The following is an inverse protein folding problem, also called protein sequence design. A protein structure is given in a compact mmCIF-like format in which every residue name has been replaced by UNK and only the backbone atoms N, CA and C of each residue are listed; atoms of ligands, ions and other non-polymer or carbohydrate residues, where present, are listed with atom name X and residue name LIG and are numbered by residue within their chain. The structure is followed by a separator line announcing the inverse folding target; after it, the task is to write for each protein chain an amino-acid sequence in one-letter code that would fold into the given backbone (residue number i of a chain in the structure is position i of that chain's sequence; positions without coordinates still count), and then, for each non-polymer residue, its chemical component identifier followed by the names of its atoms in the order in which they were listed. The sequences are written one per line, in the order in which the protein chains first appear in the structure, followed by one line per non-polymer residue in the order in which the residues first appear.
data_IF_756736565444
#
_entry.id   IF_756736565444
#
_cell.length_a   1.000
_cell.length_b   1.000
_cell.length_c   1.000
_cell.angle_alpha   90.00
_cell.angle_beta   90.00
_cell.angle_gamma   90.00
#
_symmetry.space_group_name_H-M   'P 1'
#
loop_
_entity.id
_entity.type
_entity.pdbx_description
1 polymer ?
#
# COMPACT_ATOMS: atom_id res chain seq x y z
N UNK A 1 29.17 18.74 -3.84
CA UNK A 1 30.31 18.93 -4.39
C UNK A 1 31.67 18.71 -3.68
N UNK A 2 32.18 18.93 -2.87
CA UNK A 2 32.95 19.05 -2.10
C UNK A 2 33.31 18.14 -0.58
N UNK A 3 32.19 17.20 -0.78
CA UNK A 3 32.19 15.96 -0.12
C UNK A 3 33.51 15.15 0.22
N UNK A 4 34.53 14.81 1.19
CA UNK A 4 35.82 14.22 1.00
C UNK A 4 35.43 12.68 0.66
N UNK A 5 34.11 11.98 1.00
CA UNK A 5 33.89 10.61 0.38
C UNK A 5 33.39 10.68 -1.13
N UNK A 6 33.00 11.95 -1.68
CA UNK A 6 32.65 11.82 -3.06
C UNK A 6 33.54 11.84 -4.06
N UNK A 7 34.64 13.08 -3.61
CA UNK A 7 35.93 13.91 -4.58
C UNK A 7 36.58 14.11 -3.47
N UNK A 8 37.64 13.34 -3.28
CA UNK A 8 38.70 13.78 -2.56
C UNK A 8 39.82 14.77 -3.12
N UNK A 9 39.37 14.68 -4.56
CA UNK A 9 40.61 15.61 -5.20
C UNK A 9 39.91 17.26 -5.21
N UNK A 10 38.27 17.26 -5.21
CA UNK A 10 37.62 18.66 -4.96
C UNK A 10 37.64 19.17 -3.65
N UNK A 11 37.63 18.02 -2.74
CA UNK A 11 37.48 18.67 -1.24
C UNK A 11 39.17 19.27 -0.94
N UNK A 12 40.36 17.96 -1.15
CA UNK A 12 41.48 18.29 -0.84
C UNK A 12 41.80 20.21 -1.27
N UNK A 13 40.97 20.25 -2.39
CA UNK A 13 41.31 21.87 -3.28
C UNK A 13 40.78 22.70 -2.71
N UNK A 14 39.39 22.44 -2.23
CA UNK A 14 38.65 23.58 -1.51
C UNK A 14 39.40 23.73 -0.04
N UNK A 15 40.16 22.71 0.60
CA UNK A 15 40.48 22.90 1.92
C UNK A 15 42.06 23.94 1.64
N UNK A 16 42.51 23.50 0.70
CA UNK A 16 43.83 24.47 0.15
C UNK A 16 43.38 25.77 0.17
N UNK A 17 42.26 25.94 -0.77
CA UNK A 17 41.78 27.11 -0.53
C UNK A 17 41.67 27.93 0.29
N UNK A 18 41.03 27.35 1.49
CA UNK A 18 40.79 27.84 2.67
C UNK A 18 41.73 27.91 3.62
N UNK A 19 42.92 27.34 3.94
CA UNK A 19 44.33 27.59 4.39
C UNK A 19 44.56 28.81 3.46
N UNK A 20 44.57 28.95 2.64
CA UNK A 20 45.49 30.68 1.90
C UNK A 20 44.26 31.60 2.33
N UNK A 21 43.42 31.18 2.16
CA UNK A 21 42.72 32.64 2.99
C UNK A 21 42.60 32.83 4.93
N UNK A 22 43.14 31.61 5.01
CA UNK A 22 43.64 32.15 6.91
C UNK A 22 45.25 32.32 6.79
N UNK A 23 46.44 32.37 6.10
CA UNK A 23 47.20 33.13 5.97
C UNK A 23 47.12 34.05 5.30
N UNK A 24 46.12 35.05 4.45
CA UNK A 24 45.96 36.14 4.03
C UNK A 24 44.78 37.07 5.07
N UNK A 25 44.10 36.32 6.08
CA UNK A 25 43.74 36.79 7.16
C UNK A 25 44.35 36.95 8.27
N UNK A 26 45.78 36.30 8.29
CA UNK A 26 46.10 36.49 9.55
C UNK A 26 46.20 35.46 10.53
N UNK A 27 45.23 34.69 10.68
CA UNK A 27 44.58 33.21 11.41
C UNK A 27 46.24 32.14 11.65
N UNK A 28 46.66 32.05 10.71
CA UNK A 28 48.12 31.19 10.44
C UNK A 28 49.27 31.83 10.04
N UNK A 29 49.86 31.31 9.67
CA UNK A 29 51.22 31.76 9.31
C UNK A 29 51.82 30.67 8.09
N UNK A 30 52.53 31.25 6.81
CA UNK A 30 52.66 30.51 6.39
C UNK A 30 53.13 28.84 6.08
N UNK A 31 54.14 28.68 7.33
CA UNK A 31 54.71 27.56 7.40
C UNK A 31 53.57 26.65 7.82
N UNK A 32 52.69 26.63 8.99
CA UNK A 32 51.28 25.86 9.37
C UNK A 32 50.67 26.03 8.30
N UNK A 33 50.55 26.94 7.18
CA UNK A 33 49.68 26.48 5.70
C UNK A 33 50.46 25.42 5.07
N UNK A 34 51.40 25.13 4.35
CA UNK A 34 52.15 24.29 3.95
C UNK A 34 52.53 22.60 4.78
N UNK A 35 52.17 22.98 6.49
CA UNK A 35 52.42 21.56 6.87
C UNK A 35 50.64 20.62 6.88
N UNK A 36 49.68 21.70 7.26
CA UNK A 36 48.31 21.41 7.01
C UNK A 36 48.41 20.74 5.57
N UNK A 37 48.95 21.95 4.65
CA UNK A 37 48.49 21.39 2.97
C UNK A 37 48.66 19.89 2.71
N UNK A 38 50.16 19.54 3.55
CA UNK A 38 50.64 17.78 3.28
C UNK A 38 49.99 17.17 3.54
N UNK A 39 48.86 17.43 5.08
CA UNK A 39 48.24 15.97 5.73
C UNK A 39 47.06 15.57 4.14
N UNK A 40 47.65 14.17 3.92
CA UNK A 40 46.73 13.41 3.01
C UNK A 40 45.34 13.40 3.61
N UNK A 41 44.49 13.67 2.86
CA UNK A 41 42.97 13.58 3.47
C UNK A 41 42.14 13.04 3.24
N UNK A 42 42.93 11.36 2.71
CA UNK A 42 42.50 9.97 2.21
C UNK A 42 42.90 9.45 3.70
N UNK A 43 43.90 9.43 4.35
CA UNK A 43 44.92 8.99 5.23
C UNK A 43 43.74 9.27 6.61
N UNK A 44 43.48 10.40 6.49
CA UNK A 44 42.07 11.00 7.69
C UNK A 44 40.51 11.02 7.07
N UNK A 45 40.24 10.14 6.15
CA UNK A 45 38.83 10.16 6.10
C UNK A 45 38.74 8.73 6.92
N UNK A 46 37.70 8.47 7.69
CA UNK A 46 37.42 7.92 8.45
C UNK A 46 35.67 7.97 8.25
N UNK A 47 35.12 7.46 7.60
CA UNK A 47 33.70 7.55 7.38
C UNK A 47 33.05 6.56 8.54
N UNK A 48 33.20 7.14 10.14
CA UNK A 48 32.80 6.38 11.28
C UNK A 48 31.27 7.30 11.20
N UNK A 49 30.41 7.64 10.02
CA UNK A 49 28.97 7.74 9.91
C UNK A 49 28.38 6.64 9.89
N UNK A 50 28.43 6.07 11.19
CA UNK A 50 27.44 5.24 11.62
C UNK A 50 26.50 5.58 11.78
N UNK A 51 25.59 6.29 11.17
CA UNK A 51 23.96 7.10 11.52
C UNK A 51 23.57 5.98 12.64
N UNK A 52 22.95 6.42 13.19
CA UNK A 52 23.06 5.65 14.47
C UNK A 52 21.58 5.18 14.19
N UNK A 53 21.86 3.50 14.09
CA UNK A 53 20.35 2.97 13.80
C UNK A 53 19.53 2.99 15.15
N UNK A 54 19.32 4.17 16.28
CA UNK A 54 18.25 4.21 16.96
C UNK A 54 17.68 5.31 16.30
N UNK A 55 18.20 5.97 14.93
CA UNK A 55 17.18 7.15 14.66
C UNK A 55 16.55 7.04 13.92
N UNK A 56 16.48 5.34 13.22
CA UNK A 56 16.08 5.22 11.95
C UNK A 56 14.33 4.41 12.42
N UNK A 57 13.54 5.28 13.19
CA UNK A 57 12.24 4.80 13.61
C UNK A 57 11.46 4.43 12.95
N UNK A 58 10.48 3.44 12.85
CA UNK A 58 9.23 3.60 11.22
C UNK A 58 8.96 3.36 10.31
N UNK A 59 11.07 2.31 9.70
CA UNK A 59 11.21 2.37 8.59
C UNK A 59 10.75 2.69 7.65
N UNK A 60 9.39 1.71 7.49
CA UNK A 60 8.74 1.85 6.15
C UNK A 60 8.26 2.57 6.38
N UNK A 61 7.45 3.61 7.21
CA UNK A 61 7.10 5.25 7.14
C UNK A 61 7.90 6.13 6.71
N UNK A 62 9.50 5.92 7.12
CA UNK A 62 10.28 7.03 7.16
C UNK A 62 10.82 6.74 5.68
N UNK A 63 11.10 5.52 4.43
CA UNK A 63 11.29 5.16 3.29
C UNK A 63 10.30 5.79 2.31
N UNK A 64 8.75 5.81 2.85
CA UNK A 64 7.69 6.17 2.22
C UNK A 64 7.85 7.78 2.19
N UNK A 65 7.95 8.46 3.32
CA UNK A 65 8.12 10.05 3.17
C UNK A 65 9.16 10.43 2.34
N UNK A 66 10.61 9.71 2.76
CA UNK A 66 11.44 10.08 1.68
C UNK A 66 11.20 9.81 -0.04
N UNK A 67 10.65 8.64 -0.17
CA UNK A 67 10.00 8.79 -1.73
C UNK A 67 9.04 9.68 -2.38
N UNK A 68 7.99 10.42 -1.94
CA UNK A 68 7.59 10.90 -1.41
C UNK A 68 7.72 12.20 -1.73
N UNK A 69 9.15 12.61 -1.24
CA UNK A 69 9.46 14.25 -0.91
C UNK A 69 10.55 14.19 -2.17
N UNK A 70 10.92 12.70 -2.75
CA UNK A 70 11.19 12.78 -4.05
C UNK A 70 10.82 13.11 -5.62
N UNK A 71 9.65 11.89 -5.12
CA UNK A 71 8.47 11.96 -6.43
C UNK A 71 8.03 12.96 -6.74
N UNK A 72 7.41 13.37 -5.78
CA UNK A 72 6.27 14.32 -5.80
C UNK A 72 6.55 16.07 -5.72
N UNK A 73 7.86 16.35 -4.82
CA UNK A 73 8.02 17.71 -4.22
C UNK A 73 9.77 17.93 -4.80
N UNK A 74 10.18 16.88 -5.95
CA UNK A 74 11.26 17.04 -6.91
C UNK A 74 12.32 17.41 -5.67
N UNK A 75 12.43 17.04 -4.32
CA UNK A 75 14.00 16.74 -3.84
C UNK A 75 14.56 15.72 -3.99
N UNK A 76 16.15 15.98 -4.02
CA UNK A 76 16.94 14.66 -3.84
C UNK A 76 16.76 13.90 -2.51
N UNK A 77 17.48 12.93 -2.61
CA UNK A 77 18.04 12.43 -1.34
C UNK A 77 18.62 12.98 -0.49
N UNK A 78 20.17 13.71 -1.34
CA UNK A 78 21.00 14.33 -0.50
C UNK A 78 20.30 15.73 -0.03
N UNK A 79 19.90 16.16 -0.56
CA UNK A 79 19.01 17.68 -0.01
C UNK A 79 18.66 17.12 1.19
N UNK A 80 17.40 16.09 1.06
CA UNK A 80 16.52 15.75 1.92
C UNK A 80 17.34 15.52 3.59
N UNK A 81 18.58 14.99 3.06
CA UNK A 81 19.74 14.67 4.68
C UNK A 81 20.27 15.42 4.92
N UNK A 82 21.32 16.00 4.21
CA UNK A 82 22.11 17.93 4.07
C UNK A 82 21.77 19.07 4.44
N UNK A 83 20.31 19.18 4.21
CA UNK A 83 19.79 20.82 4.21
C UNK A 83 19.18 20.79 5.38
N UNK A 84 18.79 20.21 6.36
CA UNK A 84 18.21 20.30 7.80
C UNK A 84 16.75 20.60 7.53
N UNK A 85 15.96 19.86 6.70
CA UNK A 85 14.24 20.24 6.45
C UNK A 85 14.12 19.62 7.39
N UNK A 86 12.65 19.84 7.23
CA UNK A 86 11.60 19.67 8.55
C UNK A 86 10.19 19.03 7.90
N UNK A 87 9.92 18.01 7.67
CA UNK A 87 9.23 16.91 7.39
C UNK A 87 8.03 16.90 7.75
N UNK A 88 6.68 17.20 8.17
CA UNK A 88 6.02 17.18 8.66
C UNK A 88 4.94 16.08 7.94
N UNK A 89 4.38 15.25 8.73
CA UNK A 89 3.78 13.89 7.87
C UNK A 89 2.23 13.31 8.46
N UNK A 90 1.66 12.72 8.12
CA UNK A 90 -0.02 12.31 8.54
C UNK A 90 0.59 11.19 9.32
N UNK A 91 1.63 10.58 10.26
CA UNK A 91 1.77 9.82 10.79
C UNK A 91 0.68 9.77 12.02
N UNK A 92 0.35 8.78 12.43
CA UNK A 92 -0.12 8.32 13.72
C UNK A 92 0.81 7.72 14.25
N UNK A 93 1.47 7.81 15.66
CA UNK A 93 2.72 7.17 15.84
C UNK A 93 2.08 5.84 16.62
N UNK A 94 0.71 5.82 17.31
CA UNK A 94 0.34 4.80 17.45
C UNK A 94 -0.21 3.81 16.64
N UNK A 95 -0.63 4.02 15.45
CA UNK A 95 -0.91 3.13 14.52
C UNK A 95 0.57 2.60 14.10
N UNK A 96 1.28 3.11 13.90
CA UNK A 96 2.66 2.99 13.09
C UNK A 96 3.17 1.89 13.79
N UNK A 97 3.25 2.26 15.38
CA UNK A 97 3.69 1.54 16.35
C UNK A 97 2.55 0.27 16.62
N UNK A 98 1.83 0.01 16.49
CA UNK A 98 1.15 -0.85 16.77
C UNK A 98 1.33 -2.08 15.36
N UNK A 99 1.13 -2.01 14.50
CA UNK A 99 1.45 -1.96 13.12
C UNK A 99 2.80 -2.90 12.82
N UNK A 100 3.56 -2.12 13.32
CA UNK A 100 5.31 -2.56 13.45
C UNK A 100 5.23 -3.86 14.17
N UNK A 101 4.31 -3.66 15.64
CA UNK A 101 4.95 -4.86 16.28
C UNK A 101 3.92 -6.01 15.95
N UNK A 102 2.85 -5.72 15.08
CA UNK A 102 1.76 -7.54 14.29
C UNK A 102 3.02 -7.45 13.31
N UNK A 103 4.11 -6.90 12.87
CA UNK A 103 4.75 -7.32 11.30
C UNK A 103 6.02 -8.05 12.58
N UNK A 104 6.09 -7.59 13.39
CA UNK A 104 7.85 -8.31 13.74
C UNK A 104 7.45 -9.45 14.79
N UNK A 105 5.83 -9.53 14.85
CA UNK A 105 5.66 -11.41 15.27
C UNK A 105 5.46 -12.01 14.38
N UNK A 106 6.38 -12.46 13.76
CA UNK A 106 6.71 -13.50 12.41
C UNK A 106 6.10 -14.75 12.56
N UNK A 107 5.69 -15.13 13.87
CA UNK A 107 4.63 -16.38 14.04
C UNK A 107 3.34 -16.14 13.18
N UNK A 108 2.73 -14.70 13.02
CA UNK A 108 1.40 -14.92 12.30
C UNK A 108 1.66 -14.54 10.54
N UNK A 109 2.74 -14.95 9.98
CA UNK A 109 3.54 -15.06 8.78
C UNK A 109 3.82 -16.38 8.45
N UNK A 110 3.02 -16.85 7.10
CA UNK A 110 3.46 -17.96 6.53
C UNK A 110 4.92 -18.30 6.30
N UNK A 111 5.19 -19.62 6.14
CA UNK A 111 6.92 -20.04 6.09
C UNK A 111 6.87 -21.21 5.29
N UNK A 112 7.60 -20.84 3.86
CA UNK A 112 8.23 -22.43 3.51
C UNK A 112 8.72 -23.37 3.85
N UNK A 113 9.37 -24.38 3.15
CA UNK A 113 10.14 -25.36 3.94
C UNK A 113 11.88 -25.21 4.00
N UNK A 114 12.11 -24.14 2.80
CA UNK A 114 13.28 -23.65 3.04
C UNK A 114 13.47 -22.69 3.68
N UNK A 115 12.24 -21.93 4.62
CA UNK A 115 12.53 -21.46 5.71
C UNK A 115 12.20 -19.89 4.98
N UNK A 116 11.83 -19.29 4.07
CA UNK A 116 11.11 -18.06 3.08
C UNK A 116 10.03 -17.56 3.65
N UNK A 117 9.88 -16.35 4.17
CA UNK A 117 8.83 -16.33 4.75
C UNK A 117 7.73 -15.51 3.62
N UNK A 118 6.88 -15.62 3.72
CA UNK A 118 5.94 -15.02 2.80
C UNK A 118 5.77 -13.38 3.30
N UNK A 119 5.55 -12.47 2.19
CA UNK A 119 5.58 -10.95 2.71
C UNK A 119 4.40 -10.77 2.58
N UNK A 120 4.66 -9.34 3.00
CA UNK A 120 3.08 -8.88 3.47
C UNK A 120 3.44 -7.26 3.08
N UNK A 121 2.09 -6.23 2.65
CA UNK A 121 2.32 -4.99 2.85
C UNK A 121 0.93 -4.47 3.60
N UNK A 122 0.65 -3.44 4.41
CA UNK A 122 -0.39 -2.63 5.06
C UNK A 122 -0.47 -1.18 5.12
N UNK A 123 -1.58 -1.14 4.72
CA UNK A 123 -1.23 0.52 4.98
C UNK A 123 -2.79 0.90 5.88
N UNK A 124 -2.84 1.66 6.75
CA UNK A 124 -3.99 2.44 7.55
C UNK A 124 -4.15 4.12 7.10
N UNK A 125 -5.26 4.30 6.23
CA UNK A 125 -5.37 5.36 5.50
C UNK A 125 -6.59 6.50 6.50
N UNK A 126 -6.68 7.31 6.66
CA UNK A 126 -8.04 8.89 6.65
C UNK A 126 -8.64 8.67 5.79
N UNK A 127 -9.76 8.62 5.60
CA UNK A 127 -9.79 8.58 4.04
C UNK A 127 -10.69 10.06 4.02
N UNK A 128 -11.07 11.00 5.06
CA UNK A 128 -11.54 12.05 4.90
C UNK A 128 -10.50 13.03 4.24
N UNK A 129 -8.78 12.96 4.31
CA UNK A 129 -7.93 13.50 4.19
C UNK A 129 -7.18 12.92 3.34
N UNK A 130 -6.74 11.48 3.08
CA UNK A 130 -6.35 10.57 2.15
C UNK A 130 -4.85 10.46 3.11
N UNK A 131 -4.40 11.15 4.65
CA UNK A 131 -3.58 10.82 5.35
C UNK A 131 -3.08 9.41 5.55
N UNK A 132 -1.90 9.14 5.59
CA UNK A 132 -1.16 7.92 5.55
C UNK A 132 -0.80 7.40 7.20
N UNK A 133 -1.74 7.08 8.04
CA UNK A 133 -1.49 7.18 9.08
C UNK A 133 -0.51 6.27 9.88
N UNK A 134 -0.40 4.72 9.40
CA UNK A 134 0.64 4.16 9.20
C UNK A 134 0.42 2.93 8.03
N UNK A 135 1.96 2.91 7.73
CA UNK A 135 2.64 2.13 6.73
C UNK A 135 3.39 0.67 7.28
N UNK A 136 3.18 -0.54 6.70
CA UNK A 136 4.59 -1.01 6.71
C UNK A 136 4.72 -2.24 5.59
N UNK A 137 5.54 -2.57 4.99
CA UNK A 137 5.93 -2.77 3.82
C UNK A 137 6.63 -3.79 3.84
N UNK A 138 7.29 -5.10 4.88
CA UNK A 138 7.97 -5.91 4.66
C UNK A 138 7.58 -6.69 6.57
N UNK A 139 7.70 -8.18 6.13
CA UNK A 139 7.92 -8.57 7.18
C UNK A 139 8.91 -8.50 7.92
N UNK A 140 9.08 -8.35 9.18
CA UNK A 140 10.46 -8.41 9.68
C UNK A 140 11.34 -10.10 9.48
N UNK A 141 12.34 -10.06 9.06
CA UNK A 141 13.59 -10.82 8.38
C UNK A 141 14.69 -10.44 9.09
N UNK A 142 15.31 -11.14 9.92
CA UNK A 142 16.37 -10.88 10.77
C UNK A 142 17.75 -10.07 10.24
N UNK A 143 17.77 -10.49 9.02
CA UNK A 143 18.95 -10.45 7.91
C UNK A 143 18.82 -9.08 6.45
N UNK A 144 17.18 -8.39 6.76
CA UNK A 144 17.04 -7.20 5.78
C UNK A 144 16.09 -5.94 6.52
N UNK A 145 17.09 -4.94 7.46
CA UNK A 145 16.69 -4.21 7.98
C UNK A 145 17.64 -3.06 7.18
N UNK A 146 17.51 -3.39 5.66
CA UNK A 146 18.15 -2.28 4.83
C UNK A 146 17.26 -0.67 5.02
N UNK A 147 18.14 0.30 4.69
CA UNK A 147 17.23 1.44 4.02
C UNK A 147 16.93 1.68 2.72
N UNK A 148 15.67 2.37 2.59
CA UNK A 148 14.92 2.24 1.01
C UNK A 148 14.44 0.85 0.97
N UNK A 149 14.34 0.25 1.60
CA UNK A 149 14.16 -1.37 1.13
C UNK A 149 12.90 -1.47 0.55
N UNK A 150 12.43 -2.58 -0.78
CA UNK A 150 11.33 -2.77 -1.49
C UNK A 150 9.97 -2.79 -0.37
N UNK A 151 8.91 -1.68 -0.56
CA UNK A 151 8.22 -1.77 0.14
C UNK A 151 6.94 -2.52 -0.27
N UNK A 152 6.29 -3.59 -0.16
CA UNK A 152 5.20 -4.19 -0.53
C UNK A 152 3.57 -2.68 -0.44
N UNK A 153 3.48 -1.72 0.71
CA UNK A 153 2.60 -1.94 0.70
C UNK A 153 2.48 -0.24 -0.49
N UNK A 154 3.68 0.36 -1.21
CA UNK A 154 3.37 1.36 -1.91
C UNK A 154 4.40 0.91 -3.47
N UNK A 155 4.75 0.16 -3.13
CA UNK A 155 5.76 -0.17 -4.84
C UNK A 155 5.58 -1.32 -5.16
N UNK A 156 4.81 -2.15 -4.56
CA UNK A 156 4.16 -4.00 -5.09
C UNK A 156 3.10 -3.81 -6.66
N UNK A 157 3.32 -4.56 -7.20
CA UNK A 157 1.94 -4.68 -8.54
C UNK A 157 1.96 -6.51 -8.07
N UNK A 158 0.31 -6.60 -7.93
CA UNK A 158 0.12 -7.63 -7.18
C UNK A 158 -1.56 -7.74 -7.85
N UNK A 159 -1.51 -8.44 -8.55
CA UNK A 159 -3.05 -8.96 -8.95
C UNK A 159 -4.13 -8.10 -7.47
N UNK A 160 -5.29 -7.92 -7.64
CA UNK A 160 -6.34 -7.26 -6.57
C UNK A 160 -7.18 -8.19 -6.13
N UNK A 161 -7.30 -9.55 -7.29
CA UNK A 161 -8.15 -11.23 -7.28
C UNK A 161 -9.53 -10.08 -7.08
N UNK A 162 -10.07 -10.93 -6.18
CA UNK A 162 -11.71 -10.28 -5.76
C UNK A 162 -11.87 -9.32 -5.07
N UNK A 163 -10.73 -8.54 -4.39
CA UNK A 163 -10.93 -7.37 -3.62
C UNK A 163 -10.66 -6.23 -4.84
N UNK A 164 -11.07 -6.10 -6.26
CA UNK A 164 -11.67 -5.09 -7.19
C UNK A 164 -13.06 -5.69 -7.25
N UNK A 165 -13.91 -6.02 -7.14
CA UNK A 165 -15.39 -6.41 -7.28
C UNK A 165 -16.19 -5.53 -7.10
N UNK A 166 -15.66 -4.98 -5.62
CA UNK A 166 -16.88 -3.99 -5.23
C UNK A 166 -16.61 -2.57 -6.51
N UNK A 167 -15.13 -2.13 -7.20
CA UNK A 167 -14.78 -1.32 -7.53
C UNK A 167 -15.39 -1.14 -9.20
N UNK A 168 -15.12 -2.36 -9.70
CA UNK A 168 -15.24 -2.74 -11.13
C UNK A 168 -16.82 -3.66 -11.71
N UNK A 169 -17.45 -3.98 -10.87
CA UNK A 169 -18.49 -5.02 -11.01
C UNK A 169 -19.63 -4.25 -10.47
N UNK A 170 -19.62 -4.65 -8.81
CA UNK A 170 -20.89 -4.25 -8.20
C UNK A 170 -21.47 -2.43 -8.02
N UNK A 171 -20.56 -1.70 -7.74
CA UNK A 171 -20.39 -0.01 -7.98
C UNK A 171 -21.16 0.72 -9.33
N UNK A 172 -20.65 -0.08 -10.45
CA UNK A 172 -21.44 0.39 -12.06
C UNK A 172 -22.40 -0.38 -11.79
N UNK A 173 -23.07 -1.66 -11.19
CA UNK A 173 -24.10 -2.00 -11.63
C UNK A 173 -24.94 -1.02 -10.55
N UNK A 174 -25.00 -1.16 -9.15
CA UNK A 174 -25.54 0.31 -8.27
C UNK A 174 -25.36 1.37 -8.84
N UNK A 175 -24.44 1.70 -9.56
CA UNK A 175 -24.62 3.41 -10.89
C UNK A 175 -26.00 3.00 -11.78
N UNK A 176 -25.94 1.95 -12.29
CA UNK A 176 -26.54 1.51 -13.03
C UNK A 176 -28.02 1.03 -13.09
N UNK A 177 -28.63 1.51 -11.41
CA UNK A 177 -30.12 1.68 -10.78
C UNK A 177 -30.06 -0.12 -9.96
N UNK A 178 -29.05 -0.83 -10.21
CA UNK A 178 -29.65 -2.04 -9.89
C UNK A 178 -29.62 -2.28 -8.73
N UNK A 179 -31.15 -2.96 -7.93
CA UNK A 179 -31.27 -3.37 -6.43
C UNK A 179 -30.50 -4.09 -6.14
N UNK A 180 -29.89 -4.05 -5.07
CA UNK A 180 -29.61 -4.93 -3.93
C UNK A 180 -29.91 -6.25 -3.63
N UNK A 181 -30.75 -6.63 -4.47
CA UNK A 181 -31.47 -7.88 -4.35
C UNK A 181 -31.45 -8.39 -5.45
N UNK A 182 -31.12 -7.45 -6.08
CA UNK A 182 -31.42 -8.25 -7.66
C UNK A 182 -30.74 -9.68 -7.92
N UNK A 183 -31.26 -10.66 -8.49
CA UNK A 183 -30.91 -11.87 -8.59
C UNK A 183 -29.69 -12.15 -9.75
N UNK A 184 -28.79 -12.54 -9.25
CA UNK A 184 -27.51 -12.85 -10.52
C UNK A 184 -27.30 -14.33 -10.71
N UNK A 185 -26.77 -14.40 -12.40
CA UNK A 185 -26.73 -16.00 -12.61
C UNK A 185 -25.23 -16.20 -11.83
N UNK A 186 -25.38 -17.34 -11.14
CA UNK A 186 -24.58 -18.52 -10.61
C UNK A 186 -24.46 -19.20 -11.47
N UNK A 187 -24.25 -19.58 -12.42
CA UNK A 187 -24.78 -21.26 -12.89
C UNK A 187 -23.56 -20.77 -14.56
N UNK A 188 -23.64 -19.96 -15.32
CA UNK A 188 -23.53 -19.51 -16.57
C UNK A 188 -21.82 -19.84 -16.15
N UNK A 189 -21.21 -20.93 -16.76
CA UNK A 189 -19.64 -20.89 -16.56
C UNK A 189 -18.99 -20.76 -17.82
N UNK A 190 -19.28 -20.73 -18.98
CA UNK A 190 -19.05 -20.52 -19.98
C UNK A 190 -19.55 -19.24 -20.79
N UNK A 191 -18.26 -18.21 -21.37
CA UNK A 191 -18.71 -17.01 -21.61
C UNK A 191 -17.88 -17.15 -22.94
N UNK A 192 -18.39 -17.17 -24.20
CA UNK A 192 -18.03 -17.51 -25.22
C UNK A 192 -16.58 -18.56 -25.18
N UNK A 193 -15.10 -17.96 -25.30
CA UNK A 193 -14.00 -18.68 -24.95
C UNK A 193 -13.33 -18.78 -23.70
N UNK A 194 -14.65 -18.17 -22.86
CA UNK A 194 -13.64 -17.84 -21.35
C UNK A 194 -15.00 -18.64 -20.54
N UNK A 195 -13.93 -20.25 -19.68
CA UNK A 195 -14.52 -20.72 -18.66
C UNK A 195 -13.92 -20.52 -17.41
N UNK A 196 -15.24 -20.62 -16.83
CA UNK A 196 -15.68 -19.55 -15.15
C UNK A 196 -16.19 -20.59 -14.74
N UNK A 197 -15.28 -21.06 -13.24
CA UNK A 197 -16.08 -21.87 -11.77
C UNK A 197 -16.03 -20.85 -10.29
N UNK A 198 -17.09 -21.08 -9.75
CA UNK A 198 -16.49 -20.45 -7.78
C UNK A 198 -15.83 -21.17 -7.39
N UNK A 199 -14.86 -20.40 -6.67
CA UNK A 199 -14.36 -21.08 -5.98
C UNK A 199 -14.54 -22.31 -5.27
N UNK A 200 -13.90 -23.44 -4.84
CA UNK A 200 -13.65 -24.83 -4.14
C UNK A 200 -14.65 -25.24 -5.27
N UNK A 201 -15.47 -25.26 -5.89
CA UNK A 201 -16.42 -25.75 -6.49
C UNK A 201 -17.54 -25.87 -5.65
N UNK A 202 -18.25 -24.61 -5.23
CA UNK A 202 -19.70 -24.43 -3.95
C UNK A 202 -20.21 -24.51 -5.21
N UNK A 203 -21.65 -25.84 -5.30
CA UNK A 203 -22.13 -26.11 -6.43
C UNK A 203 -23.01 -24.74 -6.71
N UNK A 204 -23.37 -24.53 -8.01
CA UNK A 204 -23.86 -23.19 -9.23
C UNK A 204 -25.44 -23.34 -8.22
N UNK A 205 -25.64 -22.69 -7.49
CA UNK A 205 -27.55 -22.35 -6.76
C UNK A 205 -27.98 -21.43 -7.46
N UNK A 206 -29.36 -21.53 -7.38
CA UNK A 206 -30.00 -20.89 -7.84
C UNK A 206 -29.47 -19.21 -8.27
N UNK A 207 -30.29 -18.61 -9.38
CA UNK A 207 -29.79 -16.90 -9.32
C UNK A 207 -29.63 -16.39 -7.28
N UNK A 208 -28.38 -15.40 -7.11
CA UNK A 208 -28.25 -15.00 -6.02
C UNK A 208 -28.43 -13.66 -5.96
N UNK A 209 -29.33 -12.91 -4.59
CA UNK A 209 -29.04 -11.83 -4.26
C UNK A 209 -27.64 -11.13 -4.67
N UNK A 210 -27.38 -10.21 -5.30
CA UNK A 210 -26.30 -9.05 -5.55
C UNK A 210 -25.18 -8.89 -4.36
N UNK A 211 -26.09 -8.51 -2.96
CA UNK A 211 -25.27 -8.03 -1.58
C UNK A 211 -25.12 -9.33 -1.35
N UNK A 212 -25.23 -10.54 -1.32
CA UNK A 212 -25.02 -12.42 -1.39
C UNK A 212 -23.76 -12.89 -2.07
N UNK A 213 -23.78 -12.22 -3.21
CA UNK A 213 -22.71 -12.53 -3.80
C UNK A 213 -21.37 -11.80 -3.98
N UNK A 214 -21.76 -10.74 -3.78
CA UNK A 214 -20.65 -9.64 -2.73
C UNK A 214 -19.69 -10.68 -1.66
N UNK A 215 -20.81 -10.33 -0.74
CA UNK A 215 -20.37 -11.04 0.76
C UNK A 215 -19.69 -12.31 0.44
N UNK A 216 -20.08 -13.39 -0.22
CA UNK A 216 -19.71 -14.72 -0.25
C UNK A 216 -18.30 -14.81 -1.73
N UNK A 217 -18.35 -13.17 -2.38
CA UNK A 217 -17.11 -13.46 -3.17
C UNK A 217 -17.24 -13.83 -4.30
N UNK A 218 -18.46 -14.69 -4.96
CA UNK A 218 -18.75 -15.11 -6.00
C UNK A 218 -17.85 -14.93 -7.25
N UNK A 219 -17.47 -15.84 -8.07
CA UNK A 219 -17.13 -15.79 -9.32
C UNK A 219 -18.00 -15.56 -10.65
N UNK A 220 -18.85 -16.23 -10.97
CA UNK A 220 -19.79 -16.42 -11.86
C UNK A 220 -20.68 -15.03 -11.62
N UNK A 221 -21.41 -14.91 -11.06
CA UNK A 221 -22.09 -13.61 -10.37
C UNK A 221 -21.27 -12.04 -10.99
N UNK A 222 -20.06 -12.07 -10.14
CA UNK A 222 -19.26 -11.45 -10.62
C UNK A 222 -18.89 -10.75 -12.08
N UNK A 223 -19.08 -11.60 -12.94
CA UNK A 223 -18.41 -11.64 -14.32
C UNK A 223 -20.15 -12.08 -15.24
N UNK A 224 -21.02 -12.69 -14.63
CA UNK A 224 -22.23 -12.32 -15.65
C UNK A 224 -22.44 -10.88 -15.45
N UNK A 225 -22.17 -10.15 -14.02
CA UNK A 225 -23.00 -8.52 -14.03
C UNK A 225 -21.86 -7.72 -14.97
N UNK A 226 -20.67 -8.09 -15.27
CA UNK A 226 -19.68 -7.13 -16.55
C UNK A 226 -20.30 -7.73 -17.58
N UNK A 227 -20.40 -8.72 -18.00
CA UNK A 227 -21.14 -9.53 -19.02
C UNK A 227 -22.12 -8.48 -19.77
N UNK A 228 -23.14 -8.35 -18.47
CA UNK A 228 -24.00 -7.95 -18.23
C UNK A 228 -24.33 -5.73 -18.89
N UNK A 229 -23.72 -5.59 -18.24
CA UNK A 229 -23.68 -4.21 -18.14
C UNK A 229 -22.32 -3.15 -19.18
N UNK A 230 -21.50 -4.52 -19.88
CA UNK A 230 -20.85 -4.01 -20.90
C UNK A 230 -19.06 -4.06 -20.03
N UNK A 231 -18.09 -4.57 -20.62
CA UNK A 231 -16.91 -4.62 -20.00
C UNK A 231 -16.41 -3.36 -19.90
N UNK A 232 -16.38 -2.24 -20.98
CA UNK A 232 -16.28 -0.80 -21.01
C UNK A 232 -16.41 0.08 -19.41
N UNK A 233 -18.06 -0.48 -19.11
CA UNK A 233 -18.20 0.00 -17.73
C UNK A 233 -17.22 -0.54 -16.83
N UNK A 234 -16.60 -1.65 -16.51
CA UNK A 234 -15.78 -2.23 -15.84
C UNK A 234 -14.38 -1.26 -15.96
N UNK A 235 -14.26 -1.12 -17.00
CA UNK A 235 -12.57 -0.27 -17.35
C UNK A 235 -12.63 1.23 -16.69
N UNK A 236 -14.23 1.72 -17.35
CA UNK A 236 -14.16 3.31 -17.21
C UNK A 236 -14.23 3.65 -15.43
N UNK A 237 -14.82 2.57 -14.53
CA UNK A 237 -15.30 2.45 -12.89
C UNK A 237 -13.47 2.05 -12.62
N UNK A 238 -12.81 1.49 -12.97
CA UNK A 238 -11.28 1.52 -12.48
C UNK A 238 -10.74 2.51 -12.39
N UNK A 239 -10.80 3.07 -13.37
CA UNK A 239 -9.90 4.18 -14.02
C UNK A 239 -10.60 5.06 -12.84
N UNK A 240 -11.93 5.59 -12.68
CA UNK A 240 -12.38 6.57 -11.83
C UNK A 240 -12.11 6.40 -10.78
N UNK A 241 -11.68 4.94 -9.93
CA UNK A 241 -11.33 4.86 -8.65
C UNK A 241 -9.64 4.35 -8.73
N UNK A 242 -9.30 5.42 -9.98
CA UNK A 242 -7.84 5.42 -9.84
C UNK A 242 -6.32 3.86 -9.60
N UNK A 243 -7.04 3.02 -10.57
CA UNK A 243 -6.77 1.72 -10.38
C UNK A 243 -6.03 2.14 -12.45
N UNK A 244 -4.82 1.63 -12.44
CA UNK A 244 -4.11 1.55 -13.66
C UNK A 244 -4.64 0.44 -14.96
N UNK A 245 -5.83 0.66 -15.78
CA UNK A 245 -6.08 0.23 -16.83
C UNK A 245 -5.51 -0.19 -18.34
N UNK A 246 -4.43 0.80 -17.96
CA UNK A 246 -3.64 1.08 -19.68
C UNK A 246 -3.55 -0.02 -20.31
N UNK A 247 -2.90 -1.15 -19.93
CA UNK A 247 -2.34 -2.10 -20.01
C UNK A 247 -3.19 -3.65 -19.54
N UNK A 248 -4.45 -3.17 -19.35
CA UNK A 248 -5.69 -4.45 -18.80
C UNK A 248 -6.03 -4.80 -20.34
N UNK A 249 -6.28 -5.75 -20.57
CA UNK A 249 -6.91 -6.41 -21.88
C UNK A 249 -8.26 -6.53 -21.72
N UNK A 250 -9.03 -5.63 -22.78
CA UNK A 250 -10.38 -6.05 -22.19
C UNK A 250 -11.44 -6.72 -22.36
N UNK A 251 -11.53 -7.43 -21.40
CA UNK A 251 -12.09 -8.73 -21.49
C UNK A 251 -12.63 -9.55 -20.39
N UNK A 252 -13.58 -10.22 -19.81
CA UNK A 252 -14.35 -10.48 -18.41
C UNK A 252 -13.62 -10.94 -17.39
N UNK A 253 -12.36 -11.24 -17.22
CA UNK A 253 -11.80 -11.70 -16.84
C UNK A 253 -11.29 -10.30 -15.38
N UNK A 254 -11.14 -9.34 -15.93
CA UNK A 254 -11.38 -7.90 -15.24
C UNK A 254 -12.36 -7.89 -14.08
N UNK A 255 -13.36 -8.31 -13.77
CA UNK A 255 -14.39 -8.95 -13.25
C UNK A 255 -13.40 -9.16 -11.78
N UNK A 256 -12.50 -9.92 -12.04
CA UNK A 256 -11.68 -10.75 -10.89
C UNK A 256 -10.24 -10.67 -10.81
N UNK A 257 -10.25 -9.25 -11.70
CA UNK A 257 -8.60 -8.39 -11.17
C UNK A 257 -7.47 -9.30 -12.11
N UNK A 258 -8.04 -9.93 -13.21
CA UNK A 258 -7.53 -10.53 -14.45
C UNK A 258 -6.50 -9.11 -15.21
N UNK A 259 -5.39 -9.38 -14.92
CA UNK A 259 -4.30 -8.22 -15.91
C UNK A 259 -4.26 -6.58 -14.65
N UNK A 260 -5.19 -6.48 -13.71
CA UNK A 260 -4.84 -5.51 -12.90
C UNK A 260 -3.81 -5.81 -12.22
N UNK A 261 -2.98 -4.79 -11.60
CA UNK A 261 -1.62 -4.68 -11.12
C UNK A 261 -1.64 -3.11 -9.98
N UNK A 262 -1.98 -3.41 -8.64
CA UNK A 262 -2.18 -2.75 -7.35
C UNK A 262 -1.14 -2.89 -6.60
N UNK A 263 -1.15 -2.03 -5.42
CA UNK A 263 -0.44 -2.42 -3.87
C UNK A 263 -1.34 -1.96 -3.00
N UNK A 264 -1.56 -2.12 -1.73
CA UNK A 264 -2.33 -1.62 -0.26
C UNK A 264 -2.44 0.11 -0.45
N UNK A 265 -1.70 0.94 -1.05
CA UNK A 265 -1.80 2.19 -0.99
C UNK A 265 -2.73 2.50 -1.90
N UNK A 266 -2.96 2.19 -3.06
CA UNK A 266 -3.58 2.57 -4.18
C UNK A 266 -4.77 1.35 -3.88
N UNK A 267 -5.12 0.16 -3.47
CA UNK A 267 -6.30 0.10 -2.79
C UNK A 267 -7.26 0.66 -1.83
N UNK A 268 -6.00 1.31 -0.72
CA UNK A 268 -6.75 2.15 0.50
C UNK A 268 -7.45 3.41 0.04
N UNK A 269 -6.48 4.07 -1.00
CA UNK A 269 -7.49 5.00 -1.52
C UNK A 269 -8.34 4.90 -2.58
N UNK A 270 -8.41 3.80 -3.26
CA UNK A 270 -9.86 3.33 -3.92
C UNK A 270 -10.76 3.43 -2.94
N UNK A 271 -10.79 2.45 -2.02
CA UNK A 271 -11.52 2.08 -0.75
C UNK A 271 -11.96 3.28 0.17
N UNK A 272 -11.18 4.29 0.21
CA UNK A 272 -11.59 5.66 0.99
C UNK A 272 -12.91 6.61 0.55
N UNK A 273 -12.88 5.72 -1.03
CA UNK A 273 -14.46 6.92 -1.70
C UNK A 273 -15.74 5.95 -0.95
N UNK A 274 -15.52 4.77 -0.60
CA UNK A 274 -16.70 4.02 0.41
C UNK A 274 -17.03 4.97 1.67
N UNK A 275 -15.35 4.81 2.21
CA UNK A 275 -16.15 5.53 3.48
C UNK A 275 -15.91 6.69 3.46
N UNK A 276 -15.95 7.74 2.77
CA UNK A 276 -16.04 8.86 2.40
C UNK A 276 -16.90 9.50 1.46
N UNK A 277 -17.94 8.83 1.85
CA UNK A 277 -19.40 8.95 1.02
C UNK A 277 -19.45 9.05 -0.83
N UNK A 278 -18.15 9.01 -1.38
CA UNK A 278 -17.96 8.86 -2.56
C UNK A 278 -16.73 9.68 -3.25
N UNK A 279 -16.44 10.69 -2.39
CA UNK A 279 -15.00 11.03 -2.23
C UNK A 279 -13.88 10.48 -1.90
N UNK A 280 -13.24 10.36 -3.08
CA UNK A 280 -11.84 9.70 -3.34
C UNK A 280 -10.73 10.83 -2.94
N UNK A 281 -9.84 10.77 -1.93
CA UNK A 281 -9.23 11.54 -1.34
C UNK A 281 -7.50 11.27 -2.40
N UNK A 282 -6.42 11.86 -2.30
CA UNK A 282 -5.47 11.10 -3.18
C UNK A 282 -4.36 11.08 -1.26
N UNK A 283 -3.96 9.81 -1.87
CA UNK A 283 -2.94 9.04 -0.17
C UNK A 283 -1.67 10.02 -0.43
N UNK A 284 -1.34 10.31 0.51
CA UNK A 284 -0.03 11.41 1.05
C UNK A 284 0.50 10.68 2.34
N UNK A 285 1.90 11.21 2.52
CA UNK A 285 2.46 10.66 3.67
C UNK A 285 2.68 12.03 4.11
N UNK A 286 3.24 13.06 3.19
CA UNK A 286 3.58 14.54 3.74
C UNK A 286 2.83 15.80 3.99
N UNK A 287 2.71 15.91 4.60
CA UNK A 287 1.59 17.36 5.39
C UNK A 287 2.36 18.75 4.65
N UNK A 288 3.51 19.06 5.15
CA UNK A 288 4.06 19.89 4.72
C UNK A 288 5.56 19.76 4.93
N UNK A 289 6.25 20.56 3.98
CA UNK A 289 8.16 20.75 3.65
C UNK A 289 8.87 22.01 4.24
N UNK A 290 9.44 21.92 5.38
CA UNK A 290 10.18 23.71 5.45
C UNK A 290 11.63 23.17 5.44
N UNK A 291 12.59 24.43 5.01
CA UNK A 291 13.67 24.39 4.64
C UNK A 291 14.14 24.74 6.30
N UNK A 292 15.52 24.60 6.02
CA UNK A 292 15.90 24.88 7.32
C UNK A 292 15.91 26.23 8.10
N UNK A 293 15.84 27.25 7.36
CA UNK A 293 15.31 28.65 7.46
C UNK A 293 14.21 28.68 8.15
N UNK A 294 13.27 27.59 7.98
CA UNK A 294 11.94 27.71 8.68
C UNK A 294 10.69 28.31 7.31
N UNK A 295 11.12 28.84 6.15
CA UNK A 295 10.26 28.59 5.10
C UNK A 295 9.64 27.09 4.61
N UNK A 296 8.54 27.25 4.26
CA UNK A 296 7.50 26.57 3.59
C UNK A 296 7.98 26.56 2.08
N UNK A 297 8.57 25.26 1.70
CA UNK A 297 8.45 24.99 0.45
C UNK A 297 8.08 24.44 -0.82
N UNK A 298 6.92 23.42 0.54
CA UNK A 298 5.67 22.65 -0.10
C UNK A 298 4.69 21.97 0.95
N UNK A 299 3.79 22.21 0.26
CA UNK A 299 2.62 21.46 1.08
C UNK A 299 1.61 20.75 0.46
N UNK A 300 0.98 19.78 1.25
CA UNK A 300 -0.33 19.17 0.60
C UNK A 300 -1.54 19.71 0.42
N UNK A 301 -2.21 19.80 -0.53
CA UNK A 301 -3.32 20.40 -1.18
C UNK A 301 -4.38 19.63 -0.84
N UNK A 302 -5.23 19.35 0.50
CA UNK A 302 -6.60 18.22 0.35
C UNK A 302 -7.38 18.47 -0.88
N UNK A 303 -7.14 17.79 -2.14
CA UNK A 303 -7.86 17.28 -2.92
C UNK A 303 -9.03 16.20 -3.00
N UNK A 304 -10.25 16.12 -3.20
CA UNK A 304 -11.10 15.00 -3.38
C UNK A 304 -11.42 15.06 -4.86
N UNK A 305 -11.72 14.07 -5.29
CA UNK A 305 -12.90 13.60 -6.51
C UNK A 305 -13.92 13.05 -6.09
N UNK A 306 -14.93 13.72 -6.61
CA UNK A 306 -16.28 12.42 -6.04
C UNK A 306 -16.26 11.86 -7.48
N UNK A 307 -16.20 10.30 -6.93
CA UNK A 307 -15.93 8.92 -7.95
C UNK A 307 -16.90 8.52 -7.69
N UNK A 308 -17.95 8.66 -6.78
CA UNK A 308 -19.07 7.96 -6.60
C UNK A 308 -20.66 9.01 -5.76
N UNK A 309 -21.96 8.93 -6.22
CA UNK A 309 -22.66 9.95 -5.60
C UNK A 309 -22.80 8.89 -4.00
N UNK A 310 -23.26 9.70 -3.17
CA UNK A 310 -23.11 9.40 -1.63
C UNK A 310 -24.35 8.01 -1.39
N UNK A 311 -24.96 8.60 -2.36
CA UNK A 311 -26.04 6.79 -2.31
C UNK A 311 -25.77 6.23 -3.09
N UNK A 312 -24.64 6.06 -3.93
CA UNK A 312 -24.16 4.77 -4.89
C UNK A 312 -23.27 4.23 -2.96
N UNK A 313 -22.17 4.97 -2.39
CA UNK A 313 -21.38 4.80 -1.99
C UNK A 313 -21.99 4.09 -0.54
N UNK A 314 -23.30 4.76 -0.16
CA UNK A 314 -24.20 4.20 1.60
C UNK A 314 -24.71 2.82 0.86
N UNK A 315 -24.88 2.28 -0.17
CA UNK A 315 -25.33 1.37 -0.87
C UNK A 315 -24.28 0.02 -0.84
N UNK A 316 -23.41 0.43 -1.27
CA UNK A 316 -22.36 -0.54 -1.68
C UNK A 316 -21.52 -0.62 -0.33
N UNK A 317 -21.34 0.31 0.52
CA UNK A 317 -21.18 -0.03 2.08
C UNK A 317 -22.24 -0.70 2.77
N UNK A 318 -23.60 -0.73 2.75
CA UNK A 318 -24.42 -1.88 3.18
C UNK A 318 -24.11 -3.26 2.63
N UNK A 319 -24.02 -3.66 1.35
CA UNK A 319 -23.69 -4.82 0.84
C UNK A 319 -21.76 -5.58 1.25
N UNK A 320 -21.06 -4.62 1.60
CA UNK A 320 -19.57 -4.63 2.29
C UNK A 320 -20.01 -4.87 3.87
N UNK A 321 -20.23 -4.40 3.95
CA UNK A 321 -20.53 -4.53 6.06
C UNK A 321 -21.29 -6.69 5.74
N UNK A 322 -21.68 -6.63 4.87
CA UNK A 322 -21.93 -8.29 4.45
C UNK A 322 -20.95 -9.14 4.71
N UNK A 323 -19.73 -8.31 3.79
CA UNK A 323 -18.40 -9.64 4.09
C UNK A 323 -18.00 -9.70 5.08
N UNK A 324 -17.68 -8.54 6.21
CA UNK A 324 -17.70 -8.84 7.25
C UNK A 324 -18.73 -9.51 8.20
N UNK A 325 -19.86 -9.57 8.20
CA UNK A 325 -20.62 -10.05 8.78
C UNK A 325 -21.09 -11.76 8.89
N UNK A 326 -21.17 -11.99 7.20
CA UNK A 326 -21.83 -13.27 6.88
C UNK A 326 -21.08 -13.39 5.76
N UNK A 327 -19.87 -13.26 5.07
CA UNK A 327 -19.15 -13.42 4.02
C UNK A 327 -17.51 -13.95 4.45
N UNK A 328 -16.91 -14.01 3.35
CA UNK A 328 -15.30 -13.99 3.32
C UNK A 328 -14.49 -13.75 4.08
N UNK A 329 -15.27 -12.44 4.78
CA UNK A 329 -14.26 -11.58 5.72
C UNK A 329 -14.61 -11.69 7.06
N UNK A 330 -15.22 -12.37 7.99
CA UNK A 330 -15.64 -12.78 9.03
C UNK A 330 -14.07 -13.13 10.54
N UNK A 331 -13.64 -13.65 9.17
CA UNK A 331 -12.49 -14.31 10.22
C UNK A 331 -11.49 -12.96 10.62
N UNK A 332 -11.58 -11.75 9.43
CA UNK A 332 -11.40 -10.68 9.59
C UNK A 332 -11.45 -9.67 10.52
N UNK A 333 -12.97 -9.89 11.13
CA UNK A 333 -13.52 -8.74 12.01
C UNK A 333 -12.76 -8.79 12.91
N UNK A 334 -12.71 -7.22 13.56
CA UNK A 334 -12.12 -6.73 15.17
C UNK A 334 -13.15 -6.92 16.07
N UNK A 335 -12.86 -7.09 17.27
CA UNK A 335 -13.58 -7.49 18.20
C UNK A 335 -14.37 -5.93 18.24
N UNK A 336 -15.50 -5.73 19.03
CA UNK A 336 -16.16 -4.71 19.01
C UNK A 336 -16.58 -3.42 17.89
N UNK A 337 -15.93 -3.69 16.77
CA UNK A 337 -16.03 -2.56 15.76
C UNK A 337 -16.54 -3.23 14.63
N UNK A 338 -17.31 -2.29 13.86
CA UNK A 338 -18.18 -3.10 12.60
C UNK A 338 -17.14 -2.40 11.55
N UNK A 339 -16.68 -2.99 10.76
CA UNK A 339 -16.26 -2.95 9.59
C UNK A 339 -17.14 -3.32 8.19
N UNK A 340 -17.00 -2.51 6.90
CA UNK A 340 -17.09 -2.39 5.91
C UNK A 340 -15.73 -3.02 4.96
N UNK A 341 -15.91 -3.88 4.08
CA UNK A 341 -15.00 -3.90 3.06
C UNK A 341 -15.37 -4.96 2.44
N UNK A 342 -14.21 -5.41 1.73
CA UNK A 342 -13.73 -6.89 0.74
C UNK A 342 -12.25 -7.73 1.27
N UNK A 343 -12.53 -9.28 0.84
CA UNK A 343 -11.45 -10.17 0.79
C UNK A 343 -11.27 -10.35 -0.60
N UNK A 344 -10.05 -11.05 -1.08
CA UNK A 344 -9.15 -10.74 -2.42
C UNK A 344 -8.38 -11.92 -2.64
N UNK A 345 -8.61 -13.40 -3.27
CA UNK A 345 -7.25 -14.06 -3.87
C UNK A 345 -6.93 -14.10 -5.06
N UNK A 346 -5.67 -14.55 -5.52
CA UNK A 346 -5.45 -14.70 -6.62
C UNK A 346 -5.04 -16.74 -6.45
N UNK A 347 -5.53 -17.34 -7.31
CA UNK A 347 -4.86 -18.30 -7.55
C UNK A 347 -3.67 -18.80 -8.40
N UNK A 348 -2.67 -19.97 -7.51
CA UNK A 348 -1.23 -19.92 -7.88
C UNK A 348 -1.70 -20.62 -9.50
N UNK A 349 -0.77 -20.42 -10.54
CA UNK A 349 -0.80 -20.54 -11.88
C UNK A 349 -0.98 -22.33 -11.79
N UNK A 350 -0.04 -22.63 -11.17
CA UNK A 350 0.89 -24.36 -11.17
C UNK A 350 -0.29 -24.96 -10.40
N UNK A 351 -0.79 -24.57 -9.47
CA UNK A 351 -2.24 -25.57 -8.80
C UNK A 351 -3.68 -24.19 -8.03
N UNK A 352 -4.90 -24.24 -8.64
CA UNK A 352 -5.66 -23.30 -8.24
C UNK A 352 -5.91 -23.60 -6.99
N UNK A 353 -5.17 -24.67 -5.91
CA UNK A 353 -5.86 -24.84 -4.90
C UNK A 353 -5.16 -24.11 -3.61
N UNK A 354 -4.00 -23.56 -3.89
CA UNK A 354 -3.31 -22.84 -4.01
C UNK A 354 -3.02 -20.99 -3.96
N UNK A 355 -2.65 -20.20 -3.37
CA UNK A 355 -3.02 -19.21 -3.08
C UNK A 355 -1.97 -18.29 -3.79
N UNK A 356 -1.28 -17.30 -4.88
CA UNK A 356 -0.57 -16.39 -4.49
C UNK A 356 -0.29 -14.94 -3.94
N UNK A 357 -1.79 -14.75 -3.62
CA UNK A 357 -1.89 -13.44 -3.28
C UNK A 357 -3.22 -13.58 -2.41
N UNK A 358 -3.67 -12.95 -1.26
CA UNK A 358 -4.52 -12.92 -0.35
C UNK A 358 -4.23 -11.43 0.29
N UNK A 359 -5.94 -10.93 0.25
CA UNK A 359 -6.28 -9.21 0.38
C UNK A 359 -6.89 -9.27 1.13
N UNK A 360 -7.08 -8.38 2.22
CA UNK A 360 -7.75 -8.04 3.13
C UNK A 360 -8.33 -6.42 2.92
N UNK A 361 -9.06 -5.89 2.88
CA UNK A 361 -9.42 -4.28 2.83
C UNK A 361 -10.84 -4.17 3.92
N UNK A 362 -10.36 -3.26 4.59
CA UNK A 362 -11.60 -3.46 5.69
C UNK A 362 -11.97 -1.90 5.97
N UNK A 363 -12.98 -1.36 6.17
CA UNK A 363 -13.18 0.43 6.60
C UNK A 363 -14.11 0.58 7.39
N UNK A 364 -13.65 1.67 8.34
CA UNK A 364 -14.77 2.40 8.80
C UNK A 364 -14.84 3.75 8.51
N UNK A 365 -16.21 4.56 8.71
CA UNK A 365 -16.09 6.09 8.50
C UNK A 365 -14.40 6.78 8.69
N UNK A 366 -13.55 6.59 9.69
CA UNK A 366 -12.39 6.91 10.36
C UNK A 366 -11.57 6.77 9.58
N UNK A 367 -10.85 5.44 9.32
CA UNK A 367 -10.03 4.33 8.85
C UNK A 367 -10.26 3.39 7.71
N UNK A 368 -9.20 3.51 6.59
CA UNK A 368 -9.26 2.60 5.27
C UNK A 368 -7.77 1.64 5.84
N UNK A 369 -8.23 0.18 6.24
CA UNK A 369 -6.65 -0.78 6.28
C UNK A 369 -7.21 -1.28 5.05
N UNK A 370 -5.80 -1.09 4.20
CA UNK A 370 -5.63 -2.36 2.98
C UNK A 370 -4.14 -3.25 3.45
N UNK A 371 -4.70 -4.61 3.55
CA UNK A 371 -3.61 -5.16 4.07
C UNK A 371 -3.31 -6.44 2.59
N UNK A 372 -2.36 -6.87 2.11
CA UNK A 372 -1.65 -8.00 1.67
C UNK A 372 -0.94 -9.03 1.87
N UNK A 373 -0.67 -9.96 1.52
CA UNK A 373 0.09 -11.21 2.16
C UNK A 373 0.72 -12.16 0.60
N UNK A 374 1.70 -12.35 0.53
CA UNK A 374 1.99 -13.64 -0.42
C UNK A 374 3.51 -13.72 -0.09
N UNK A 375 3.95 -14.34 -1.25
CA UNK A 375 5.48 -14.51 -1.42
C UNK A 375 6.06 -13.84 -2.38
N UNK A 376 7.18 -13.37 -2.76
CA UNK A 376 7.72 -12.29 -3.40
C UNK A 376 7.48 -12.75 -4.54
N UNK A 377 8.16 -14.35 -4.77
CA UNK A 377 7.73 -15.24 -6.07
C UNK A 377 7.05 -16.27 -5.58
N UNK A 378 6.11 -16.29 -6.72
CA UNK A 378 4.93 -17.49 -6.11
C UNK A 378 5.36 -18.59 -7.33
N UNK A 379 5.71 -19.86 -6.68
CA UNK A 379 6.23 -21.17 -7.05
C UNK A 379 5.93 -22.46 -6.63
N UNK A 380 6.10 -23.73 -7.48
CA UNK A 380 6.09 -24.98 -6.23
C UNK A 380 6.58 -24.99 -5.21
N UNK A 381 7.04 -24.32 -4.45
CA UNK A 381 7.98 -24.54 -3.24
C UNK A 381 7.53 -23.19 -2.40
N UNK A 382 7.09 -22.51 -3.14
CA UNK A 382 6.58 -20.90 -2.34
C UNK A 382 5.20 -20.49 -2.51
N UNK A 383 4.07 -20.88 -2.10
CA UNK A 383 2.84 -20.33 -2.03
C UNK A 383 2.12 -20.27 -0.54
N UNK A 384 1.17 -19.46 -0.72
CA UNK A 384 0.26 -20.02 0.34
C UNK A 384 -0.47 -20.91 0.50
N UNK A 385 -0.25 -21.16 1.41
CA UNK A 385 -1.54 -22.70 1.88
C UNK A 385 -3.24 -22.60 1.66
N UNK A 386 -3.47 -23.34 1.20
CA UNK A 386 -4.90 -22.74 0.87
C UNK A 386 -5.60 -22.07 0.25
N UNK A 387 -7.20 -21.41 0.23
CA UNK A 387 -7.18 -21.16 -1.00
C UNK A 387 -8.01 -19.72 -0.91
N UNK A 388 -8.52 -19.52 0.45
CA UNK A 388 -8.91 -18.50 0.81
C UNK A 388 -8.35 -17.36 1.83
N UNK A 389 -8.60 -16.47 2.15
CA UNK A 389 -7.83 -14.82 2.95
C UNK A 389 -7.96 -14.97 3.82
N UNK A 390 -7.73 -16.71 4.84
CA UNK A 390 -7.32 -16.99 5.93
C UNK A 390 -6.40 -16.55 6.48
N UNK A 391 -5.00 -16.36 6.01
CA UNK A 391 -3.49 -15.87 6.70
C UNK A 391 -3.60 -14.33 6.42
N UNK A 392 -3.89 -13.31 5.55
CA UNK A 392 -4.39 -12.38 5.47
C UNK A 392 -5.41 -11.72 6.44
N UNK A 393 -6.45 -12.18 6.94
CA UNK A 393 -7.33 -12.06 7.82
C UNK A 393 -6.89 -12.34 8.97
N UNK A 394 -6.20 -13.41 9.55
CA UNK A 394 -5.14 -13.00 10.76
C UNK A 394 -4.73 -11.87 11.22
N UNK A 395 -3.59 -11.78 10.22
CA UNK A 395 -2.97 -10.23 10.50
C UNK A 395 -3.59 -9.20 10.66
N UNK A 396 -4.47 -9.29 8.84
CA UNK A 396 -5.51 -7.70 9.35
C UNK A 396 -5.99 -7.66 10.41
N UNK A 397 -6.99 -8.61 11.14
CA UNK A 397 -7.56 -8.68 12.25
C UNK A 397 -6.74 -7.55 13.92
N UNK A 398 -5.62 -8.92 13.37
CA UNK A 398 -4.61 -8.16 14.93
C UNK A 398 -4.40 -6.23 14.28
N UNK A 399 -4.08 -6.27 13.39
CA UNK A 399 -3.59 -4.50 13.16
C UNK A 399 -4.95 -3.98 13.40
N UNK A 400 -6.49 -4.12 12.76
CA UNK A 400 -7.47 -3.56 13.10
C UNK A 400 -7.95 -3.76 14.41
N UNK A 401 -7.25 -4.73 15.45
CA UNK A 401 -7.78 -4.73 16.66
C UNK A 401 -7.19 -3.81 17.67
N UNK A 402 -5.78 -3.35 17.01
CA UNK A 402 -4.73 -2.88 17.32
C UNK A 402 -4.36 -0.84 17.22
N UNK A 403 -5.06 -1.09 16.35
CA UNK A 403 -5.19 0.42 15.76
C UNK A 403 -6.95 0.95 15.62
N UNK A 404 -7.49 0.59 15.82
CA UNK A 404 -9.04 0.82 15.93
C UNK A 404 -9.62 1.32 17.13
N UNK A 405 -8.66 1.13 18.25
CA UNK A 405 -9.19 1.88 19.70
C UNK A 405 -8.39 3.48 19.43
N UNK A 406 -7.62 4.22 18.87
CA UNK A 406 -6.79 5.31 18.31
C UNK A 406 -7.93 5.98 17.18
N UNK A 407 -8.70 5.25 16.72
CA UNK A 407 -9.36 5.92 16.16
C UNK A 407 -10.79 6.74 16.69
N UNK A 408 -10.89 8.50 16.26
CA UNK A 408 -12.26 9.19 16.87
C UNK A 408 -13.50 8.07 17.44
N UNK A 409 -14.06 7.11 16.22
CA UNK A 409 -15.15 6.59 17.06
C UNK A 409 -16.19 7.44 15.99
#
# INVERSE_FOLDING_TARGET
LYNPLNSVEDSTNRRDTVLQNMVAAGYIDKNQETEAAEVDMTSQLHDKYEGKISDYRYPSYFDAVVNEAVSKYNLTEEEIVNNGYRIYTELDQNYQANMQIVYENISLFPRAEDGTFAQSGSVALEPKTGGVRGVVGQVADNDKTGFRNFNYATQSKRSPGSAIKPLVVYTPAVEAGWALNKLLDNHTMQYDSYKLDNYAGIKTSREVPMYQALAESLNLPAVATVNDLGVDKAFEAGEKFGLNMEKVDRVLGVALGSGVETNPLQMAQAYAAFANEGLMPEAHFISRIENASGQVIASHKNSQKRVIDKSVADKMTSMMLGTFTNGTGISSSPADYVMAGKTGTTEAVFNPEYTSDQWVIGYTPDVVISHWLGFPTTDENHYLAGSTSNGAAHVFRNIANTILPYTPG
#
